data_IF_042910866124
#
_entry.id   IF_042910866124
#
_cell.length_a   1.000
_cell.length_b   1.000
_cell.length_c   1.000
_cell.angle_alpha   90.00
_cell.angle_beta   90.00
_cell.angle_gamma   90.00
#
_symmetry.space_group_name_H-M   'P 1'
#
loop_
_entity.id
_entity.type
_entity.pdbx_description
1 polymer ?
#
# COMPACT_ATOMS: atom_id res chain seq x y z
N UNK A 1 -4.28 37.87 -40.59
CA UNK A 1 -4.05 36.42 -41.00
C UNK A 1 -2.88 36.18 -40.94
N UNK A 2 -2.65 35.10 -40.46
CA UNK A 2 -3.13 33.74 -40.40
C UNK A 2 -2.15 32.94 -39.02
N UNK A 3 -3.40 32.11 -37.78
CA UNK A 3 -3.99 31.22 -37.55
C UNK A 3 -3.15 29.93 -38.13
N UNK A 4 -1.92 29.71 -37.17
CA UNK A 4 -0.74 28.92 -37.25
C UNK A 4 -0.62 28.38 -35.95
N UNK A 5 -1.58 27.51 -35.01
CA UNK A 5 -1.09 26.92 -33.75
C UNK A 5 -2.54 26.37 -33.32
N UNK A 6 -2.82 25.20 -34.52
CA UNK A 6 -3.20 24.01 -34.13
C UNK A 6 -2.28 22.85 -34.17
N UNK A 7 -1.85 21.97 -33.35
CA UNK A 7 -1.27 20.31 -33.15
C UNK A 7 -0.68 20.06 -31.93
N UNK A 8 0.05 21.17 -31.20
CA UNK A 8 0.72 20.87 -30.36
C UNK A 8 -0.26 20.58 -29.36
N UNK A 9 -1.33 20.63 -29.01
CA UNK A 9 -1.96 21.20 -27.40
C UNK A 9 -3.10 19.37 -27.61
N UNK A 10 -3.08 19.13 -28.91
CA UNK A 10 -4.02 17.46 -28.81
C UNK A 10 -3.07 16.33 -28.18
N UNK A 11 -1.86 16.91 -28.17
CA UNK A 11 -0.82 15.59 -27.46
C UNK A 11 -0.55 15.50 -25.68
N UNK A 12 -1.28 16.77 -25.60
CA UNK A 12 -1.36 16.95 -23.88
C UNK A 12 -2.82 16.11 -23.38
N UNK A 13 -3.17 16.25 -24.05
CA UNK A 13 -4.91 15.30 -23.73
C UNK A 13 -4.87 14.27 -23.65
N UNK A 14 -4.23 13.37 -24.86
CA UNK A 14 -3.67 11.41 -24.73
C UNK A 14 -2.89 11.12 -24.28
N UNK A 15 -1.79 11.89 -23.42
CA UNK A 15 -1.14 11.11 -22.58
C UNK A 15 -1.47 11.43 -20.74
N UNK A 16 -2.51 12.10 -20.52
CA UNK A 16 -3.35 11.95 -19.27
C UNK A 16 -4.72 11.24 -19.38
N UNK A 17 -4.85 10.28 -20.25
CA UNK A 17 -5.65 9.22 -20.29
C UNK A 17 -4.99 7.95 -19.29
N UNK A 18 -3.96 7.89 -18.65
CA UNK A 18 -3.80 7.12 -17.40
C UNK A 18 -3.66 7.59 -16.40
N UNK A 19 -3.85 8.52 -15.77
CA UNK A 19 -3.73 9.27 -14.56
C UNK A 19 -5.11 9.50 -14.55
N UNK A 20 -6.04 8.46 -14.12
CA UNK A 20 -7.60 8.55 -13.81
C UNK A 20 -7.35 8.36 -12.15
N UNK A 21 -6.78 9.32 -11.66
CA UNK A 21 -6.57 10.04 -10.49
C UNK A 21 -6.39 9.19 -9.05
N UNK A 22 -5.54 8.34 -9.08
CA UNK A 22 -4.70 7.00 -8.30
C UNK A 22 -3.53 7.58 -7.41
N UNK A 23 -3.81 7.68 -6.27
CA UNK A 23 -2.70 8.43 -5.46
C UNK A 23 -2.45 6.68 -4.56
N UNK A 24 -1.22 6.04 -5.75
CA UNK A 24 -0.71 4.99 -4.97
C UNK A 24 0.14 5.39 -3.94
N UNK A 25 0.29 4.71 -3.30
CA UNK A 25 0.77 4.57 -1.72
C UNK A 25 1.47 3.23 -1.36
N UNK A 26 2.73 2.90 -0.61
CA UNK A 26 3.20 1.89 -0.38
C UNK A 26 3.21 1.73 1.14
N UNK A 27 2.99 0.80 1.83
CA UNK A 27 3.27 0.26 3.02
C UNK A 27 3.80 -1.04 3.02
N UNK A 28 5.35 -0.76 4.22
CA UNK A 28 6.04 -2.04 4.67
C UNK A 28 5.25 -2.20 5.52
N UNK A 29 4.71 -3.71 6.25
CA UNK A 29 4.57 -4.14 7.29
C UNK A 29 5.55 -5.53 7.63
N UNK A 30 5.64 -5.69 8.40
CA UNK A 30 6.74 -6.77 9.41
C UNK A 30 5.23 -7.53 10.09
N UNK A 31 5.42 -8.78 9.88
CA UNK A 31 4.60 -9.72 10.12
C UNK A 31 4.66 -11.08 10.69
N UNK A 32 4.39 -11.13 11.75
CA UNK A 32 5.03 -12.18 12.55
C UNK A 32 3.74 -13.58 12.30
N UNK A 33 3.83 -14.54 12.88
CA UNK A 33 2.62 -16.14 12.87
C UNK A 33 2.78 -16.76 11.60
N UNK A 34 3.94 -16.79 10.69
CA UNK A 34 4.03 -16.93 9.69
C UNK A 34 5.17 -18.61 9.29
N UNK A 35 4.14 -19.33 10.44
CA UNK A 35 5.34 -20.73 10.31
C UNK A 35 4.98 -21.58 9.29
N UNK A 36 4.14 -21.60 8.49
CA UNK A 36 4.15 -22.47 7.53
C UNK A 36 4.46 -21.98 6.40
N UNK A 37 4.77 -22.88 5.37
CA UNK A 37 5.24 -22.45 3.71
C UNK A 37 3.85 -21.62 3.16
N UNK A 38 2.69 -22.42 3.45
CA UNK A 38 1.51 -21.69 3.05
C UNK A 38 1.18 -20.07 3.72
N UNK A 39 1.54 -19.60 4.72
CA UNK A 39 1.52 -18.53 5.20
C UNK A 39 1.46 -17.36 4.15
N UNK A 40 2.62 -17.28 3.69
CA UNK A 40 2.35 -16.09 2.89
C UNK A 40 1.45 -16.20 1.46
N UNK A 41 1.00 -17.25 1.17
CA UNK A 41 0.10 -16.87 0.28
C UNK A 41 -1.39 -16.70 0.90
N UNK A 42 -1.71 -17.44 2.11
CA UNK A 42 -2.99 -16.64 3.09
C UNK A 42 -3.05 -15.20 2.93
N UNK A 43 -1.60 -14.48 3.56
CA UNK A 43 -2.03 -13.07 4.02
C UNK A 43 -1.93 -12.69 3.18
N UNK A 44 -1.51 -13.14 1.53
CA UNK A 44 -0.95 -12.33 -0.28
C UNK A 44 -2.89 -12.33 -0.28
N UNK A 45 -3.55 -13.92 -0.60
CA UNK A 45 -4.60 -13.60 -0.72
C UNK A 45 -5.88 -12.85 -0.08
N UNK A 46 -5.51 -12.86 1.38
CA UNK A 46 -5.92 -12.22 2.56
C UNK A 46 -6.10 -10.39 1.96
N UNK A 47 -4.77 -9.96 1.69
CA UNK A 47 -5.31 -8.33 1.73
C UNK A 47 -5.10 -8.17 0.58
N UNK A 48 -5.10 -8.96 -0.91
CA UNK A 48 -5.26 -8.52 -2.08
C UNK A 48 -6.49 -8.60 -2.34
N UNK A 49 -7.51 -9.08 -1.29
CA UNK A 49 -9.25 -9.18 -1.59
C UNK A 49 -9.50 -7.40 -1.01
N UNK A 50 -9.04 -7.24 -0.64
CA UNK A 50 -9.81 -5.53 0.11
C UNK A 50 -9.61 -4.93 -1.31
N UNK A 51 -10.95 -4.12 -1.66
CA UNK A 51 -10.85 -3.11 -2.01
C UNK A 51 -9.74 -1.84 -2.07
N UNK A 52 -9.29 -1.40 -2.66
CA UNK A 52 -7.92 -0.48 -2.91
C UNK A 52 -6.62 -1.26 -2.94
N UNK A 53 -6.43 -2.04 -2.42
CA UNK A 53 -5.01 -2.67 -2.39
C UNK A 53 -5.02 -3.34 -3.88
N UNK A 54 -3.42 -2.77 -4.28
CA UNK A 54 -3.25 -3.15 -5.51
C UNK A 54 -2.15 -4.24 -6.23
N UNK A 55 -1.63 -4.40 -4.82
CA UNK A 55 0.08 -5.28 -5.32
C UNK A 55 0.14 -5.65 -3.75
N UNK A 56 0.43 -7.26 -3.08
CA UNK A 56 1.04 -7.79 -2.57
C UNK A 56 2.06 -8.66 -2.38
N UNK A 57 3.61 -7.97 -2.10
CA UNK A 57 4.92 -8.67 -2.37
C UNK A 57 4.93 -9.33 -0.81
N UNK A 58 4.78 -10.31 -0.66
CA UNK A 58 5.36 -11.27 1.06
C UNK A 58 6.66 -12.34 1.16
N UNK A 59 7.32 -11.69 1.92
CA UNK A 59 8.99 -12.23 1.78
C UNK A 59 8.96 -12.91 3.13
N UNK A 60 9.00 -14.39 3.43
CA UNK A 60 9.16 -14.90 4.66
C UNK A 60 10.84 -15.40 4.78
N UNK A 61 10.85 -14.99 6.36
CA UNK A 61 12.36 -15.46 6.59
C UNK A 61 12.38 -17.14 7.36
N UNK A 62 13.10 -18.01 6.05
CA UNK A 62 13.47 -19.29 6.12
C UNK A 62 13.79 -19.48 7.73
N UNK A 63 13.18 -20.86 8.42
CA UNK A 63 13.45 -20.98 10.08
C UNK A 63 12.55 -19.79 10.91
N UNK A 64 11.98 -18.58 10.69
CA UNK A 64 11.60 -17.83 11.44
C UNK A 64 9.99 -17.35 11.35
N UNK A 65 9.37 -17.29 12.37
CA UNK A 65 7.98 -17.29 12.27
C UNK A 65 7.40 -15.52 11.96
N UNK A 66 8.16 -15.17 11.18
CA UNK A 66 7.90 -13.54 11.15
C UNK A 66 8.97 -13.29 9.35
N UNK A 67 8.53 -12.35 8.77
CA UNK A 67 8.35 -11.73 7.07
C UNK A 67 8.33 -10.20 7.25
N UNK A 68 8.36 -9.58 6.15
CA UNK A 68 8.04 -8.55 5.39
C UNK A 68 6.93 -8.62 4.11
N UNK A 69 5.75 -7.90 4.74
CA UNK A 69 4.99 -7.81 3.69
C UNK A 69 4.87 -6.36 2.88
N UNK A 70 5.38 -6.14 1.73
CA UNK A 70 4.95 -4.77 0.85
C UNK A 70 3.25 -4.59 0.23
N UNK A 71 3.13 -3.92 0.94
CA UNK A 71 1.39 -3.38 -0.17
C UNK A 71 1.56 -2.21 -0.96
N UNK A 72 1.09 -2.58 -2.41
CA UNK A 72 0.98 -1.48 -3.21
C UNK A 72 -0.66 -0.93 -2.41
N UNK A 73 -1.15 0.25 -2.44
CA UNK A 73 -2.29 0.63 -2.46
C UNK A 73 -2.69 1.77 -3.20
N UNK A 74 -4.20 1.79 -3.33
CA UNK A 74 -4.69 3.72 -3.48
C UNK A 74 -4.79 3.81 -2.28
N UNK A 75 -4.48 5.24 -1.68
CA UNK A 75 -4.51 5.69 -0.70
C UNK A 75 -5.78 6.89 -0.47
N UNK A 76 -6.77 6.38 -1.88
CA UNK A 76 -8.53 7.15 -1.64
C UNK A 76 -9.18 6.47 -1.63
N UNK A 77 -8.61 4.93 -1.43
CA UNK A 77 -9.49 3.98 -1.44
C UNK A 77 -9.74 3.07 -0.41
N UNK A 78 -8.50 2.97 0.32
CA UNK A 78 -8.07 2.18 1.38
C UNK A 78 -7.32 2.68 2.18
N UNK A 79 -7.72 2.77 3.44
CA UNK A 79 -5.99 2.98 4.63
C UNK A 79 -5.55 2.16 5.05
N UNK A 80 -4.13 2.08 5.58
CA UNK A 80 -3.49 0.68 6.14
C UNK A 80 -3.84 0.32 7.64
N UNK A 81 -4.17 1.30 8.20
CA UNK A 81 -5.30 0.89 9.56
C UNK A 81 -6.52 -0.64 8.92
N UNK A 82 -7.15 -0.39 8.04
CA UNK A 82 -7.91 -1.07 7.59
C UNK A 82 -7.85 -2.25 6.90
N UNK A 83 -6.92 -2.45 5.54
CA UNK A 83 -6.10 -3.67 5.27
C UNK A 83 -5.60 -4.71 6.29
N UNK A 84 -5.21 -3.84 7.43
CA UNK A 84 -4.10 -4.41 8.62
C UNK A 84 -5.20 -5.42 9.26
N UNK A 85 -6.50 -4.25 9.63
CA UNK A 85 -7.49 -5.53 10.37
C UNK A 85 -7.91 -6.48 9.41
N UNK A 86 -7.81 -7.10 8.45
CA UNK A 86 -8.07 -8.02 7.51
C UNK A 86 -6.94 -9.53 8.21
N UNK A 87 -5.94 -8.57 8.90
CA UNK A 87 -4.91 -9.78 8.99
C UNK A 87 -5.63 -10.70 10.26
N UNK A 88 -6.01 -12.01 10.09
CA UNK A 88 -6.56 -12.90 11.34
C UNK A 88 -5.50 -13.52 12.04
N UNK A 89 -5.80 -13.62 13.78
CA UNK A 89 -5.00 -14.78 14.23
C UNK A 89 -4.54 -16.14 13.15
N UNK A 90 -3.63 -16.32 13.63
CA UNK A 90 -2.22 -16.11 14.47
C UNK A 90 -1.20 -14.81 14.20
N UNK A 91 -1.98 -14.32 12.91
CA UNK A 91 -0.67 -13.12 12.34
C UNK A 91 -0.94 -11.90 13.41
N UNK A 92 0.46 -11.53 13.26
CA UNK A 92 0.43 -10.41 14.33
C UNK A 92 1.07 -8.99 13.38
N UNK A 93 0.85 -8.20 13.25
CA UNK A 93 1.52 -6.60 12.12
C UNK A 93 1.84 -5.56 12.76
N UNK A 94 2.89 -4.87 12.60
CA UNK A 94 3.69 -4.01 12.70
C UNK A 94 4.25 -3.05 11.55
N UNK A 95 3.45 -1.71 11.06
CA UNK A 95 3.36 -0.77 10.44
C UNK A 95 5.28 -0.64 10.33
N UNK A 96 5.76 -0.64 9.31
CA UNK A 96 7.69 -0.25 9.19
C UNK A 96 7.79 0.93 9.03
N UNK A 97 7.26 1.33 7.57
CA UNK A 97 7.32 2.58 6.53
C UNK A 97 5.44 2.60 6.13
N UNK A 98 5.76 3.49 5.94
CA UNK A 98 4.16 4.02 5.78
C UNK A 98 4.33 5.33 4.48
N UNK A 99 4.73 5.02 2.96
CA UNK A 99 4.33 6.27 2.39
C UNK A 99 3.25 6.69 1.48
N UNK A 100 2.27 6.93 2.71
CA UNK A 100 1.01 7.32 2.26
C UNK A 100 0.88 8.99 1.90
N UNK A 101 0.71 9.60 1.10
CA UNK A 101 0.85 10.74 1.05
C UNK A 101 -0.04 11.98 1.77
N UNK A 102 -0.88 11.05 2.49
CA UNK A 102 -1.89 12.78 3.18
C UNK A 102 -1.54 12.20 5.10
N UNK A 103 -0.28 10.95 5.52
CA UNK A 103 0.09 10.70 6.63
C UNK A 103 0.90 11.74 6.92
N UNK A 104 1.74 11.98 5.83
CA UNK A 104 2.74 12.91 6.80
C UNK A 104 2.39 14.14 7.54
N UNK A 105 1.16 14.65 7.16
CA UNK A 105 1.06 15.92 8.14
C UNK A 105 -0.11 15.25 9.36
N UNK A 106 -0.10 13.96 9.66
CA UNK A 106 -0.85 13.64 10.61
C UNK A 106 0.12 12.92 12.12
N UNK A 107 1.85 12.64 11.25
CA UNK A 107 2.56 12.07 12.19
C UNK A 107 3.85 12.98 13.04
N UNK A 108 3.25 14.07 13.07
CA UNK A 108 3.30 14.86 14.18
C UNK A 108 2.69 14.61 15.38
N UNK A 109 1.95 13.90 15.16
CA UNK A 109 0.40 13.86 16.74
C UNK A 109 1.08 12.74 17.30
N UNK A 110 1.22 11.45 17.00
CA UNK A 110 0.97 9.89 16.90
C UNK A 110 2.47 9.36 17.36
N UNK A 111 3.57 9.96 17.02
CA UNK A 111 4.59 9.90 18.01
C UNK A 111 4.55 9.71 19.73
N UNK A 112 3.64 10.40 20.54
CA UNK A 112 3.40 10.41 21.97
C UNK A 112 2.87 9.56 22.80
N UNK A 113 2.34 8.74 21.41
CA UNK A 113 1.53 7.16 21.52
C UNK A 113 1.87 6.25 22.30
N UNK A 114 3.11 5.41 21.51
CA UNK A 114 4.17 4.71 21.04
C UNK A 114 5.00 4.91 21.96
N UNK A 115 5.35 5.53 23.13
CA UNK A 115 6.31 5.55 24.20
C UNK A 115 4.86 4.76 25.46
N UNK A 116 5.45 3.64 25.74
CA UNK A 116 5.22 2.92 27.00
C UNK A 116 6.06 1.89 27.28
#
# INVERSE_FOLDING_TARGET
>A
MEMGVSLVEEQARARQAGSTRSEMARATVFVGGMYCAKCSDAIRDSLSRVRGVVEVLVTNYVESPYGIVQVFYDSRQVRTDEFLAHLRTPYWATLIEDRDPKREQTLQRYTEIYVC
#
